data_IF_843920403236
#
_entry.id   IF_843920403236
#
_cell.length_a   1.000
_cell.length_b   1.000
_cell.length_c   1.000
_cell.angle_alpha   90.00
_cell.angle_beta   90.00
_cell.angle_gamma   90.00
#
_symmetry.space_group_name_H-M   'P 1'
#
loop_
_entity.id
_entity.type
_entity.pdbx_description
1 polymer ?
#
# COMPACT_ATOMS: atom_id res chain seq x y z
N UNK A 1 -26.12 6.27 2.79
CA UNK A 1 -25.23 7.46 3.30
C UNK A 1 -23.75 7.26 2.94
N UNK A 2 -23.27 6.29 2.91
CA UNK A 2 -21.64 5.98 2.42
C UNK A 2 -21.42 6.47 1.23
N UNK A 3 -22.40 6.19 0.31
CA UNK A 3 -22.65 6.79 -1.23
C UNK A 3 -22.38 8.59 -1.12
N UNK A 4 -23.65 8.74 -0.16
CA UNK A 4 -23.86 10.28 -0.41
C UNK A 4 -22.86 11.40 0.04
N UNK A 5 -22.17 10.63 1.44
CA UNK A 5 -20.69 11.01 1.60
C UNK A 5 -19.48 10.90 0.65
N UNK A 6 -19.07 10.34 -0.16
CA UNK A 6 -18.47 9.51 -0.82
C UNK A 6 -18.54 10.73 -1.81
N UNK A 7 -19.81 11.34 -2.35
CA UNK A 7 -20.38 12.14 -3.87
C UNK A 7 -19.95 13.66 -3.01
N UNK A 8 -20.23 13.93 -1.92
CA UNK A 8 -19.95 15.41 -0.88
C UNK A 8 -18.52 15.50 -1.07
N UNK A 9 -17.41 14.88 -0.94
CA UNK A 9 -16.06 14.91 -0.78
C UNK A 9 -15.45 14.77 -2.16
N UNK A 10 -16.15 14.43 -3.35
CA UNK A 10 -15.15 13.35 -4.65
C UNK A 10 -14.50 14.82 -5.21
N UNK A 11 -14.42 15.76 -4.91
CA UNK A 11 -13.92 16.66 -5.42
C UNK A 11 -12.08 16.43 -5.11
N UNK A 12 -11.58 16.20 -4.49
CA UNK A 12 -10.24 15.94 -3.76
C UNK A 12 -9.37 14.60 -4.15
N UNK A 13 -10.69 13.57 -3.95
CA UNK A 13 -9.77 11.98 -4.32
C UNK A 13 -9.67 11.86 -3.37
N UNK A 14 -8.62 11.82 -2.42
CA UNK A 14 -7.66 11.05 -0.99
C UNK A 14 -9.31 11.31 -0.14
N UNK A 15 -10.32 12.36 -0.07
CA UNK A 15 -11.27 12.74 1.05
C UNK A 15 -12.28 11.38 0.78
N UNK A 16 -12.11 11.45 -0.71
CA UNK A 16 -13.07 10.28 -1.25
C UNK A 16 -13.13 8.65 -0.97
N UNK A 17 -11.07 8.46 -0.61
CA UNK A 17 -10.84 7.01 0.38
C UNK A 17 -11.26 6.95 1.33
N UNK A 18 -11.36 8.27 2.09
CA UNK A 18 -11.39 8.42 3.47
C UNK A 18 -13.04 8.29 3.84
N UNK A 19 -13.78 8.77 2.76
CA UNK A 19 -15.00 8.56 3.32
C UNK A 19 -15.14 6.87 3.24
N UNK A 20 -14.69 5.99 2.25
CA UNK A 20 -14.64 4.60 2.79
C UNK A 20 -14.53 4.01 4.08
N UNK A 21 -13.71 5.06 4.38
CA UNK A 21 -12.70 4.39 5.99
C UNK A 21 -13.80 4.78 6.97
N UNK A 22 -14.36 5.82 6.83
CA UNK A 22 -15.27 6.19 8.08
C UNK A 22 -16.73 5.75 8.01
N UNK A 23 -17.41 5.18 6.83
CA UNK A 23 -18.26 4.35 6.72
C UNK A 23 -17.71 3.36 7.23
N UNK A 24 -16.66 2.31 7.03
CA UNK A 24 -16.24 1.15 8.44
C UNK A 24 -15.92 0.99 9.27
N UNK A 25 -15.83 2.21 9.38
CA UNK A 25 -15.53 2.54 11.31
C UNK A 25 -17.19 3.11 11.97
N UNK A 26 -17.95 3.35 11.28
CA UNK A 26 -19.82 3.56 11.81
C UNK A 26 -20.42 2.05 11.40
N UNK A 27 -19.90 1.33 11.32
CA UNK A 27 -20.81 0.39 11.05
C UNK A 27 -20.62 -0.81 11.90
N UNK A 28 -21.77 -1.17 12.84
CA UNK A 28 -21.89 -1.66 14.05
C UNK A 28 -20.85 -2.81 13.83
N UNK A 29 -20.49 -2.84 15.44
CA UNK A 29 -19.72 -4.37 14.81
C UNK A 29 -19.89 -5.37 16.66
N UNK A 30 -20.62 -4.92 17.04
CA UNK A 30 -21.30 -5.52 18.45
C UNK A 30 -22.44 -6.67 17.55
N UNK A 31 -22.12 -7.96 18.66
CA UNK A 31 -23.22 -9.18 18.10
C UNK A 31 -24.71 -8.51 19.18
N UNK A 32 -25.59 -7.54 18.61
CA UNK A 32 -26.48 -7.37 19.33
C UNK A 32 -27.58 -8.81 19.05
N UNK A 33 -27.67 -9.31 17.83
CA UNK A 33 -28.49 -10.22 17.44
C UNK A 33 -28.14 -11.63 17.30
N UNK A 34 -26.88 -12.21 17.60
CA UNK A 34 -26.41 -13.14 16.89
C UNK A 34 -25.29 -13.52 16.39
N UNK A 35 -25.29 -12.26 15.71
CA UNK A 35 -24.19 -12.14 14.48
C UNK A 35 -23.64 -10.44 14.35
N UNK A 36 -22.59 -10.27 13.93
CA UNK A 36 -21.88 -8.86 14.06
C UNK A 36 -22.45 -8.58 12.25
N UNK A 37 -23.07 -6.59 11.75
CA UNK A 37 -23.34 -7.06 10.48
C UNK A 37 -21.75 -6.30 9.87
N UNK A 38 -20.73 -5.73 10.87
CA UNK A 38 -19.54 -5.64 10.35
C UNK A 38 -18.80 -6.37 9.86
N UNK A 39 -19.06 -7.64 10.47
CA UNK A 39 -18.11 -9.14 10.40
C UNK A 39 -18.59 -9.96 9.09
N UNK A 40 -20.21 -9.66 8.86
CA UNK A 40 -20.81 -10.20 7.42
C UNK A 40 -20.51 -9.27 6.18
N UNK A 41 -20.52 -8.04 6.65
CA UNK A 41 -19.91 -7.11 5.66
C UNK A 41 -18.30 -7.47 5.06
N UNK A 42 -17.67 -7.63 5.76
CA UNK A 42 -16.21 -7.41 5.30
C UNK A 42 -16.04 -8.96 4.71
N UNK A 43 -16.58 -9.77 5.05
CA UNK A 43 -16.35 -10.92 4.60
C UNK A 43 -16.95 -11.74 3.12
N UNK A 44 -18.38 -10.79 2.88
CA UNK A 44 -18.86 -10.17 1.38
C UNK A 44 -18.41 -9.45 0.63
N UNK A 45 -17.27 -8.38 1.21
CA UNK A 45 -16.81 -7.43 0.50
C UNK A 45 -14.93 -8.00 0.01
N UNK A 46 -14.68 -8.72 0.78
CA UNK A 46 -13.57 -9.57 0.62
C UNK A 46 -13.16 -9.70 -0.73
N UNK A 47 -14.21 -11.12 -1.25
CA UNK A 47 -13.83 -11.71 -2.31
C UNK A 47 -14.03 -10.50 -3.75
N UNK A 48 -14.76 -9.68 -3.50
CA UNK A 48 -14.94 -8.63 -4.71
C UNK A 48 -13.59 -7.66 -4.71
N UNK A 49 -13.39 -7.55 -3.13
CA UNK A 49 -12.33 -6.82 -3.40
C UNK A 49 -11.00 -7.21 -3.52
N UNK A 50 -10.87 -8.51 -3.54
CA UNK A 50 -9.47 -9.34 -4.04
C UNK A 50 -9.78 -9.66 -5.39
N UNK A 51 -10.55 -9.94 -5.99
CA UNK A 51 -11.02 -10.96 -7.28
C UNK A 51 -11.39 -9.94 -8.37
N UNK A 52 -11.79 -8.70 -7.79
CA UNK A 52 -12.65 -7.56 -9.08
C UNK A 52 -11.63 -6.17 -9.02
N UNK A 53 -12.32 -5.72 -7.94
CA UNK A 53 -11.30 -4.36 -7.74
C UNK A 53 -10.28 -3.98 -7.50
N UNK A 54 -9.48 -4.80 -6.74
CA UNK A 54 -7.67 -5.00 -6.60
C UNK A 54 -7.13 -5.29 -8.43
N UNK A 55 -7.98 -6.11 -9.22
CA UNK A 55 -6.82 -6.23 -10.18
C UNK A 55 -7.78 -5.61 -11.30
N UNK A 56 -8.50 -4.90 -11.48
CA UNK A 56 -9.14 -3.88 -11.93
C UNK A 56 -8.44 -2.19 -11.80
N UNK A 57 -8.44 -2.52 -10.52
CA UNK A 57 -7.37 -1.14 -10.28
C UNK A 57 -5.93 -1.74 -10.76
N UNK A 58 -5.50 -2.57 -10.45
CA UNK A 58 -4.21 -2.67 -11.09
C UNK A 58 -4.15 -2.36 -12.64
N UNK A 59 -5.11 -3.02 -13.12
CA UNK A 59 -5.24 -2.88 -14.57
C UNK A 59 -5.55 -1.72 -15.33
N UNK A 60 -5.81 -0.56 -14.51
CA UNK A 60 -5.78 0.83 -15.12
C UNK A 60 -4.93 1.48 -14.65
N UNK A 61 -4.60 1.08 -13.65
CA UNK A 61 -3.21 1.98 -13.33
C UNK A 61 -1.66 1.18 -13.44
N UNK A 62 -1.73 0.10 -13.40
CA UNK A 62 -0.27 0.05 -13.57
C UNK A 62 0.27 -0.20 -15.09
N UNK A 63 -0.55 0.16 -16.04
CA UNK A 63 -0.16 0.43 -17.33
C UNK A 63 0.57 1.66 -17.20
N UNK A 64 2.28 1.25 -17.83
CA UNK A 64 3.14 2.21 -17.93
C UNK A 64 3.78 2.05 -19.45
N UNK A 65 3.76 3.02 -20.08
CA UNK A 65 4.29 3.86 -21.39
C UNK A 65 5.92 3.23 -20.96
N UNK A 66 6.35 1.88 -21.63
CA UNK A 66 7.61 1.75 -22.02
C UNK A 66 8.51 2.33 -23.06
N UNK A 67 7.70 3.31 -24.15
CA UNK A 67 8.47 4.40 -25.17
C UNK A 67 8.97 5.06 -24.32
N UNK A 68 10.09 5.12 -24.74
CA UNK A 68 10.75 6.37 -24.35
C UNK A 68 11.98 6.05 -23.09
N UNK A 69 12.11 4.96 -22.06
CA UNK A 69 12.49 4.69 -21.30
C UNK A 69 14.06 4.43 -21.42
N UNK A 70 14.49 5.14 -20.68
CA UNK A 70 16.00 5.43 -21.02
C UNK A 70 16.53 4.98 -19.19
N UNK A 71 17.95 4.56 -19.45
CA UNK A 71 18.38 3.87 -18.38
C UNK A 71 18.84 5.59 -17.21
N UNK A 72 18.94 6.51 -17.84
CA UNK A 72 18.91 8.14 -17.25
C UNK A 72 17.99 8.74 -16.62
N UNK A 73 16.42 8.07 -17.40
CA UNK A 73 15.69 8.56 -16.76
C UNK A 73 15.28 7.44 -15.30
N UNK A 74 15.41 6.07 -15.19
CA UNK A 74 15.54 5.41 -14.24
C UNK A 74 16.34 5.63 -13.14
N UNK A 75 17.53 6.87 -13.40
CA UNK A 75 18.69 6.89 -12.35
C UNK A 75 18.00 8.16 -12.16
N UNK A 76 17.15 8.81 -12.66
CA UNK A 76 16.52 9.90 -11.78
C UNK A 76 16.14 9.47 -9.93
N UNK A 77 16.18 10.91 -10.05
CA UNK A 77 15.99 10.99 -8.34
C UNK A 77 14.49 10.87 -7.98
N UNK A 78 13.69 10.49 -8.16
CA UNK A 78 12.12 10.42 -8.35
C UNK A 78 12.36 8.71 -8.32
N UNK A 79 12.33 7.80 -9.47
CA UNK A 79 12.14 6.23 -9.34
C UNK A 79 13.29 6.17 -8.87
N UNK A 80 15.15 6.70 -8.36
CA UNK A 80 15.69 6.12 -7.15
C UNK A 80 15.30 6.44 -5.49
N UNK A 81 14.99 7.49 -5.66
CA UNK A 81 14.17 7.72 -4.26
C UNK A 81 12.96 6.67 -4.08
N UNK A 82 12.02 6.95 -4.68
CA UNK A 82 11.32 5.06 -4.68
C UNK A 82 11.84 4.01 -4.40
N UNK A 83 12.83 3.48 -5.18
CA UNK A 83 13.12 2.18 -5.13
C UNK A 83 13.57 1.91 -3.60
N UNK A 84 14.97 2.85 -3.68
CA UNK A 84 15.53 2.95 -2.32
C UNK A 84 14.58 2.85 -0.89
N UNK A 85 13.50 4.14 -0.84
CA UNK A 85 12.90 3.93 0.00
C UNK A 85 11.94 2.94 0.26
N UNK A 86 11.27 1.86 -0.51
CA UNK A 86 11.11 0.53 -0.77
C UNK A 86 11.51 -0.66 -0.46
N UNK A 87 12.88 -0.31 -1.02
CA UNK A 87 13.48 -1.78 -1.27
C UNK A 87 15.01 -1.49 0.31
N UNK A 88 15.12 -0.73 0.35
CA UNK A 88 16.10 -0.52 1.55
C UNK A 88 15.09 0.16 3.10
N UNK A 89 14.18 1.60 2.73
CA UNK A 89 13.41 2.21 4.17
C UNK A 89 12.56 1.30 4.59
N UNK A 90 12.06 0.33 4.01
CA UNK A 90 10.87 -0.62 4.89
C UNK A 90 11.53 -1.65 5.73
N UNK A 91 12.66 -2.07 5.03
CA UNK A 91 13.07 -3.28 6.06
C UNK A 91 13.75 -3.07 7.25
N UNK A 92 15.14 -1.91 6.99
CA UNK A 92 15.26 -0.70 8.06
C UNK A 92 14.82 -0.21 9.07
N UNK A 93 13.63 0.74 8.48
CA UNK A 93 12.32 1.32 9.17
C UNK A 93 11.56 0.46 10.20
N UNK A 94 11.66 -1.02 10.07
CA UNK A 94 10.57 -2.09 10.28
C UNK A 94 11.46 -2.32 11.76
N UNK A 95 12.46 -3.05 11.36
CA UNK A 95 13.58 -3.46 11.98
C UNK A 95 14.14 -2.68 13.29
N UNK A 96 14.33 -1.54 12.88
CA UNK A 96 15.08 -0.71 13.84
C UNK A 96 13.77 -0.40 14.73
N UNK A 97 12.83 0.00 14.42
CA UNK A 97 11.03 0.49 15.11
C UNK A 97 10.88 -0.70 16.41
N UNK A 98 11.28 -2.25 15.38
CA UNK A 98 10.75 -3.29 16.39
C UNK A 98 12.19 -3.94 17.48
N UNK A 99 13.50 -3.15 17.14
CA UNK A 99 14.54 -3.29 17.94
C UNK A 99 14.06 -2.11 18.99
N UNK A 100 13.64 -0.78 18.70
CA UNK A 100 13.52 0.30 19.56
C UNK A 100 12.05 -0.51 20.29
N UNK A 101 11.15 -0.78 20.27
CA UNK A 101 9.94 -1.11 20.46
C UNK A 101 10.70 -2.58 21.99
N UNK A 102 11.66 -3.42 21.70
CA UNK A 102 12.03 -4.28 22.41
C UNK A 102 12.96 -3.58 23.13
N UNK A 103 13.85 -3.00 22.94
CA UNK A 103 14.99 -2.27 24.22
C UNK A 103 14.36 -1.20 25.01
N UNK A 104 13.41 -0.90 24.79
CA UNK A 104 12.44 0.32 25.66
C UNK A 104 10.99 -0.89 26.05
N UNK A 105 11.16 -2.15 26.25
CA UNK A 105 10.10 -2.89 26.92
C UNK A 105 8.54 -2.55 26.58
N UNK A 106 7.82 -2.00 25.64
CA UNK A 106 7.14 -1.64 25.02
C UNK A 106 6.15 -2.87 24.55
N UNK A 107 7.13 -3.83 23.47
CA UNK A 107 6.41 -4.89 22.92
C UNK A 107 7.17 -6.11 23.57
N UNK A 108 6.94 -7.57 23.04
CA UNK A 108 7.89 -8.59 23.15
C UNK A 108 7.25 -9.14 21.52
N UNK A 109 8.55 -10.05 21.39
CA UNK A 109 8.38 -10.98 20.64
C UNK A 109 7.45 -12.15 20.76
N UNK A 110 6.76 -12.46 19.73
CA UNK A 110 5.94 -13.28 19.71
C UNK A 110 6.56 -14.97 19.24
N UNK A 111 5.72 -15.95 20.30
CA UNK A 111 6.46 -17.31 20.54
C UNK A 111 6.89 -17.88 19.02
N UNK A 112 7.88 -18.40 18.96
CA UNK A 112 8.43 -18.97 17.48
C UNK A 112 9.09 -17.75 16.28
N UNK A 113 8.62 -16.52 16.81
CA UNK A 113 9.41 -15.45 15.95
C UNK A 113 10.67 -15.06 15.95
N UNK A 114 11.57 -15.11 15.23
CA UNK A 114 13.34 -14.35 15.02
C UNK A 114 13.15 -13.30 14.59
N UNK A 115 14.51 -12.50 14.95
CA UNK A 115 14.86 -11.35 14.47
C UNK A 115 15.01 -11.02 12.86
N UNK A 116 15.60 -12.33 12.17
CA UNK A 116 15.32 -12.54 11.03
C UNK A 116 13.92 -13.04 10.21
N UNK A 117 13.25 -13.14 10.82
CA UNK A 117 11.56 -13.33 10.15
C UNK A 117 11.06 -12.13 10.50
N UNK A 118 11.53 -10.95 11.47
CA UNK A 118 10.72 -9.96 10.86
C UNK A 118 11.60 -8.87 10.42
N UNK A 119 12.60 -8.92 9.78
CA UNK A 119 13.33 -8.36 8.67
C UNK A 119 12.73 -9.33 7.23
N UNK A 120 12.81 -10.18 6.88
CA UNK A 120 12.04 -10.70 6.37
C UNK A 120 10.62 -10.14 5.91
N UNK A 121 9.95 -10.05 6.67
CA UNK A 121 8.31 -9.57 7.04
C UNK A 121 8.91 -7.89 6.38
N UNK A 122 9.95 -7.52 6.55
CA UNK A 122 10.27 -5.51 6.68
C UNK A 122 10.48 -6.03 4.95
N UNK A 123 11.26 -6.58 4.64
CA UNK A 123 11.30 -6.48 2.73
C UNK A 123 10.15 -6.79 2.39
N UNK A 124 9.13 -7.82 2.71
CA UNK A 124 8.50 -8.00 1.84
C UNK A 124 7.12 -6.64 2.14
N UNK A 125 6.85 -5.82 3.16
CA UNK A 125 6.44 -4.57 3.46
C UNK A 125 6.64 -3.51 2.43
N UNK A 126 7.78 -3.71 1.64
CA UNK A 126 8.31 -3.47 0.66
C UNK A 126 7.80 -3.04 -0.73
N UNK A 127 6.85 -4.19 -1.15
CA UNK A 127 5.87 -4.58 -1.99
C UNK A 127 4.54 -3.43 -1.90
N UNK A 128 4.96 -2.57 -1.87
CA UNK A 128 4.19 -1.44 -2.39
C UNK A 128 3.33 -1.52 -3.42
N UNK A 129 3.67 -2.03 -4.81
CA UNK A 129 2.51 -1.91 -6.14
C UNK A 129 1.77 -1.63 -6.39
N UNK A 130 0.07 -1.72 -6.02
CA UNK A 130 -1.27 -0.84 -6.08
C UNK A 130 -1.57 0.22 -4.80
N UNK A 131 -0.77 0.46 -4.11
CA UNK A 131 -1.25 0.81 -2.66
C UNK A 131 0.19 1.80 -2.98
N UNK A 132 1.18 1.94 -3.48
CA UNK A 132 1.69 3.14 -3.63
C UNK A 132 1.80 3.71 -5.52
N UNK A 133 1.39 2.79 -6.73
CA UNK A 133 0.97 3.33 -7.10
C UNK A 133 -0.73 4.50 -6.98
N UNK A 134 -1.37 3.92 -6.11
CA UNK A 134 -2.28 4.83 -5.76
C UNK A 134 -1.92 6.47 -5.00
N UNK A 135 -0.95 6.23 -4.32
CA UNK A 135 -0.55 7.39 -3.36
C UNK A 135 0.46 8.56 -4.78
N UNK A 136 1.04 7.68 -6.03
CA UNK A 136 1.64 8.24 -6.56
C UNK A 136 0.56 9.08 -7.54
N UNK A 137 -0.34 8.54 -8.12
CA UNK A 137 -1.62 8.62 -8.60
C UNK A 137 -2.18 10.45 -7.73
N UNK A 138 -2.28 10.21 -6.09
CA UNK A 138 -2.86 11.35 -5.28
C UNK A 138 -1.73 12.54 -5.45
N UNK A 139 -0.25 12.05 -5.23
CA UNK A 139 1.00 12.98 -5.47
C UNK A 139 1.05 13.88 -7.00
N UNK A 140 1.33 13.22 -7.84
CA UNK A 140 1.45 13.43 -9.27
C UNK A 140 0.88 14.01 -10.27
N UNK A 141 -0.91 13.49 -10.38
CA UNK A 141 -1.71 13.47 -10.72
C UNK A 141 -2.27 14.32 -11.61
N UNK A 142 -2.40 15.37 -10.76
CA UNK A 142 -2.74 16.98 -10.81
C UNK A 142 -1.70 17.69 -11.52
N UNK A 143 -0.24 17.10 -10.91
CA UNK A 143 0.97 18.03 -11.33
C UNK A 143 1.70 17.94 -12.93
N UNK A 144 1.77 16.30 -12.95
CA UNK A 144 2.76 16.31 -14.41
C UNK A 144 2.62 14.67 -14.49
N UNK A 145 1.82 14.45 -15.66
CA UNK A 145 1.89 13.31 -16.20
C UNK A 145 2.82 12.32 -16.34
N UNK A 146 4.14 12.95 -16.62
CA UNK A 146 5.48 12.16 -16.86
C UNK A 146 6.04 11.48 -15.79
N UNK A 147 5.90 12.63 -14.29
CA UNK A 147 6.46 11.74 -12.92
C UNK A 147 5.53 10.92 -12.74
N UNK A 148 4.12 10.56 -12.98
CA UNK A 148 3.64 9.60 -12.49
C UNK A 148 3.82 8.32 -13.41
N UNK A 149 4.16 8.59 -14.66
CA UNK A 149 5.05 7.21 -15.62
C UNK A 149 6.24 6.46 -15.17
N UNK A 150 7.20 7.83 -14.35
CA UNK A 150 8.57 7.58 -13.66
C UNK A 150 8.20 6.80 -12.12
N UNK A 151 7.24 7.28 -11.77
CA UNK A 151 6.71 7.15 -10.26
C UNK A 151 6.75 5.48 -10.25
N UNK A 152 5.46 5.03 -11.22
CA UNK A 152 5.21 3.33 -11.49
C UNK A 152 6.31 3.03 -11.79
N UNK A 153 7.02 3.34 -12.93
CA UNK A 153 8.45 2.65 -12.85
C UNK A 153 9.32 2.07 -11.74
N UNK A 154 9.24 2.95 -10.96
CA UNK A 154 10.52 3.43 -9.69
C UNK A 154 9.73 2.61 -8.81
N UNK A 155 8.03 2.34 -8.47
CA UNK A 155 7.03 1.28 -7.76
C UNK A 155 7.15 0.45 -8.30
N UNK A 156 7.02 -0.28 -9.40
CA UNK A 156 7.61 -1.75 -10.12
C UNK A 156 8.48 -2.15 -9.91
N UNK A 157 10.03 -1.95 -10.27
CA UNK A 157 10.87 -2.37 -10.44
C UNK A 157 11.81 -2.41 -8.69
N UNK A 158 10.69 -1.14 -7.64
CA UNK A 158 11.08 -1.63 -6.44
C UNK A 158 10.66 -2.77 -5.56
N UNK A 159 8.87 -2.86 -5.99
CA UNK A 159 8.44 -4.18 -5.52
C UNK A 159 8.51 -5.43 -6.16
N UNK A 160 8.98 -5.26 -7.18
CA UNK A 160 9.65 -6.72 -8.09
C UNK A 160 11.12 -7.15 -7.16
N UNK A 161 11.87 -5.68 -7.25
CA UNK A 161 13.21 -6.54 -6.42
C UNK A 161 13.12 -7.12 -4.96
N UNK A 162 11.77 -6.05 -4.35
CA UNK A 162 11.62 -6.17 -2.68
C UNK A 162 11.03 -8.22 -2.65
N UNK A 163 10.11 -8.05 -3.49
CA UNK A 163 9.36 -9.34 -3.56
C UNK A 163 10.44 -10.94 -3.77
N UNK A 164 11.26 -10.31 -4.67
CA UNK A 164 12.73 -11.80 -5.10
C UNK A 164 13.33 -11.50 -3.80
N UNK A 165 13.84 -10.38 -3.77
CA UNK A 165 15.16 -10.91 -2.22
C UNK A 165 14.24 -11.19 -0.90
N UNK A 166 12.85 -10.70 -0.77
CA UNK A 166 12.10 -11.16 0.80
C UNK A 166 11.57 -12.55 0.49
N UNK A 167 11.64 -13.04 -0.48
CA UNK A 167 11.01 -14.06 -0.67
C UNK A 167 12.45 -15.33 -0.90
N UNK A 168 13.74 -15.09 -1.17
CA UNK A 168 14.78 -15.42 -1.23
C UNK A 168 15.62 -15.45 -0.04
#
# INVERSE_FOLDING_TARGET
>A
VGVVLWTAVLKSGVHATLAGVIVGFFIPLKEKHGRSPAKRLEHVLHPWVAYLILPLFAFANAGVSLQGVTLDGLTSILPLGIIAGLLIGKPLGISLFCWLALRLKLAHLPEGTTYQQIMAVGILCGIGFTMSIFIASLAFGSVDPELINWAKLGILVGSISSAVIGYS
#
